data_IF_348028908694
#
_entry.id   IF_348028908694
#
_cell.length_a   1.000
_cell.length_b   1.000
_cell.length_c   1.000
_cell.angle_alpha   90.00
_cell.angle_beta   90.00
_cell.angle_gamma   90.00
#
_symmetry.space_group_name_H-M   'P 1'
#
loop_
_entity.id
_entity.type
_entity.pdbx_description
1 polymer ?
#
# COMPACT_ATOMS: atom_id res chain seq x y z
N UNK A 1 5.18 -4.66 23.23
CA UNK A 1 6.42 -4.02 21.72
C UNK A 1 6.07 -2.41 21.31
N UNK A 2 7.20 -1.61 21.17
CA UNK A 2 7.17 -0.68 21.14
C UNK A 2 6.33 0.28 20.14
N UNK A 3 4.90 1.20 20.62
CA UNK A 3 4.74 1.84 19.48
C UNK A 3 5.17 2.71 18.73
N UNK A 4 4.69 3.08 17.78
CA UNK A 4 5.75 4.40 16.74
C UNK A 4 5.06 5.35 17.05
N UNK A 5 6.24 7.13 17.49
CA UNK A 5 6.20 8.23 17.72
C UNK A 5 4.86 9.21 17.02
N UNK A 6 5.25 8.17 15.67
CA UNK A 6 4.43 8.91 14.52
C UNK A 6 4.50 8.06 13.19
N UNK A 7 3.18 7.79 12.39
CA UNK A 7 2.86 7.97 11.42
C UNK A 7 1.96 8.62 10.33
N UNK A 8 1.86 8.04 8.83
CA UNK A 8 1.40 8.36 7.75
C UNK A 8 1.08 7.58 7.22
N UNK A 9 -0.60 7.74 6.50
CA UNK A 9 -0.81 6.87 5.61
C UNK A 9 -1.63 6.96 4.78
N UNK A 10 -1.60 6.73 3.28
CA UNK A 10 -1.88 7.29 1.98
C UNK A 10 -3.01 6.88 1.91
N UNK A 11 -4.09 6.73 1.30
CA UNK A 11 -5.40 6.48 0.91
C UNK A 11 -5.97 5.80 2.36
N UNK A 12 -5.70 6.91 3.30
CA UNK A 12 -6.55 6.09 5.10
C UNK A 12 -8.06 6.33 5.05
N UNK A 13 -8.84 6.91 4.39
CA UNK A 13 -10.19 7.19 4.16
C UNK A 13 -11.27 6.03 4.62
N UNK A 14 -10.53 5.07 3.71
CA UNK A 14 -11.62 3.58 3.26
C UNK A 14 -9.92 2.33 2.97
N UNK A 15 -10.92 1.26 3.09
CA UNK A 15 -10.63 -0.13 2.97
C UNK A 15 -9.06 -0.38 4.19
N UNK A 16 -8.29 -0.79 3.55
CA UNK A 16 -6.77 -1.21 4.15
C UNK A 16 -6.26 0.12 4.83
N UNK A 17 -6.21 1.20 4.08
CA UNK A 17 -5.78 2.43 4.60
C UNK A 17 -6.61 2.75 6.04
N UNK A 18 -7.65 2.67 5.93
CA UNK A 18 -8.74 2.84 7.08
C UNK A 18 -8.34 2.34 8.20
N UNK A 19 -8.37 0.92 8.11
CA UNK A 19 -7.65 0.03 8.90
C UNK A 19 -6.16 0.11 9.76
N UNK A 20 -5.38 0.50 9.04
CA UNK A 20 -4.24 0.75 9.04
C UNK A 20 -4.20 2.21 10.10
N UNK A 21 -5.31 2.95 9.53
CA UNK A 21 -5.10 3.94 10.84
C UNK A 21 -5.60 3.79 11.49
N UNK A 22 -6.96 2.96 11.91
CA UNK A 22 -7.47 2.68 12.92
C UNK A 22 -6.66 1.76 14.62
N UNK A 23 -5.75 1.22 13.48
CA UNK A 23 -4.64 0.27 14.11
C UNK A 23 -3.56 0.95 15.10
N UNK A 24 -2.98 2.21 13.86
CA UNK A 24 -1.79 2.57 14.78
C UNK A 24 -2.69 3.56 15.99
N UNK A 25 -3.83 4.30 15.71
CA UNK A 25 -4.65 4.78 16.97
C UNK A 25 -4.71 3.87 18.18
N UNK A 26 -5.38 2.95 17.75
CA UNK A 26 -5.40 2.30 18.90
C UNK A 26 -4.20 1.93 20.13
N UNK A 27 -2.79 1.59 18.90
CA UNK A 27 -1.29 1.82 19.83
C UNK A 27 -0.96 3.21 20.44
N UNK A 28 -1.93 4.26 19.63
CA UNK A 28 -1.68 5.64 20.57
C UNK A 28 -0.87 6.19 19.26
N UNK A 29 -0.17 5.99 18.52
CA UNK A 29 0.68 6.54 17.26
C UNK A 29 -0.24 7.76 17.03
N UNK A 30 -0.22 8.71 16.41
CA UNK A 30 -0.52 9.79 15.95
C UNK A 30 -0.32 9.71 14.62
N UNK A 31 -1.49 9.64 13.93
CA UNK A 31 -1.49 9.38 12.53
C UNK A 31 -1.96 10.66 11.67
N UNK A 32 -0.87 10.89 10.49
CA UNK A 32 -1.18 11.94 9.73
C UNK A 32 -1.87 11.20 8.03
N UNK A 33 -3.39 11.35 8.38
CA UNK A 33 -3.84 11.18 7.02
C UNK A 33 -3.70 11.43 5.49
N UNK A 34 -3.40 11.32 4.44
CA UNK A 34 -3.05 11.94 3.35
C UNK A 34 -4.12 10.90 2.26
N UNK A 35 -4.91 11.92 2.04
CA UNK A 35 -5.93 11.01 0.99
C UNK A 35 -6.31 12.41 0.31
N UNK A 36 -6.92 11.21 -1.50
CA UNK A 36 -7.79 12.51 -2.07
C UNK A 36 -9.09 12.85 -1.92
N UNK A 37 -9.72 12.35 -0.75
CA UNK A 37 -10.89 12.88 -0.19
C UNK A 37 -10.93 14.24 0.61
N UNK A 38 -9.37 14.53 1.11
CA UNK A 38 -9.01 15.67 1.90
C UNK A 38 -8.08 16.84 0.86
N UNK A 39 -8.12 16.45 -0.18
CA UNK A 39 -7.52 17.04 -1.44
C UNK A 39 -5.90 16.69 -2.01
N UNK A 40 -5.51 15.67 -1.10
CA UNK A 40 -4.09 15.42 -1.02
C UNK A 40 -4.04 14.39 -2.13
N UNK A 41 -3.43 14.78 -3.37
CA UNK A 41 -3.31 13.64 -4.64
C UNK A 41 -1.78 13.31 -4.45
N UNK A 42 -1.80 12.04 -3.85
CA UNK A 42 -0.47 11.45 -4.01
C UNK A 42 0.49 11.56 -5.66
N UNK A 43 -0.30 11.58 -6.89
CA UNK A 43 0.14 11.88 -8.15
C UNK A 43 0.49 13.41 -8.37
N UNK A 44 0.38 13.82 -7.81
CA UNK A 44 1.40 15.19 -7.89
C UNK A 44 2.26 15.29 -7.10
N UNK A 45 3.20 15.22 -7.57
CA UNK A 45 4.86 15.44 -6.91
C UNK A 45 5.09 16.80 -6.19
N UNK A 46 4.24 17.75 -6.11
CA UNK A 46 4.66 18.64 -5.33
C UNK A 46 3.59 18.97 -4.03
N UNK A 47 2.67 18.07 -4.01
CA UNK A 47 2.19 17.59 -2.72
C UNK A 47 2.60 17.43 -1.97
N UNK A 48 3.66 16.87 -2.14
CA UNK A 48 4.86 16.09 -0.95
C UNK A 48 5.94 16.45 -0.33
N UNK A 49 6.19 18.27 -0.98
CA UNK A 49 7.14 19.00 -0.73
C UNK A 49 6.75 19.33 0.54
N UNK A 50 5.48 19.51 1.37
CA UNK A 50 5.53 19.94 2.39
C UNK A 50 5.03 18.73 3.53
N UNK A 51 5.25 17.68 3.50
CA UNK A 51 5.15 15.97 4.08
C UNK A 51 6.56 16.25 4.95
N UNK A 52 5.78 16.59 6.35
CA UNK A 52 7.38 16.31 7.20
C UNK A 52 7.40 14.89 7.69
N UNK A 53 8.68 14.61 8.05
CA UNK A 53 9.33 13.31 8.65
C UNK A 53 8.35 12.49 9.49
N UNK A 54 8.15 11.40 9.48
CA UNK A 54 7.51 10.11 10.54
C UNK A 54 8.36 9.11 10.66
N UNK A 55 8.07 8.41 11.83
CA UNK A 55 8.89 6.95 11.76
C UNK A 55 8.11 6.20 11.10
N UNK A 56 6.80 6.29 10.74
CA UNK A 56 6.39 5.14 9.89
C UNK A 56 5.58 5.63 8.70
N UNK A 57 6.10 5.17 7.57
CA UNK A 57 5.26 5.58 6.31
C UNK A 57 4.77 4.84 5.51
N UNK A 58 3.62 4.32 5.69
CA UNK A 58 2.18 3.23 4.98
C UNK A 58 1.64 4.23 3.64
N UNK A 59 2.91 3.52 2.94
CA UNK A 59 2.33 3.84 0.88
C UNK A 59 1.37 3.23 0.72
N UNK A 60 -0.31 3.42 1.02
CA UNK A 60 -1.02 2.24 0.91
C UNK A 60 -2.38 3.09 -0.55
N UNK A 61 -2.25 4.17 -0.91
CA UNK A 61 -3.25 4.86 -1.76
C UNK A 61 -3.11 3.63 -3.37
N UNK A 62 -4.13 3.63 -3.55
CA UNK A 62 -3.92 3.56 -4.77
C UNK A 62 -5.50 2.85 -5.73
N UNK A 63 -5.77 2.65 -6.97
CA UNK A 63 -7.09 2.76 -7.35
C UNK A 63 -6.87 1.50 -8.80
N UNK A 64 -8.29 1.26 -9.22
CA UNK A 64 -8.20 0.28 -10.14
C UNK A 64 -8.90 1.06 -11.36
N UNK A 65 -8.14 0.12 -12.57
CA UNK A 65 -8.54 0.79 -13.85
C UNK A 65 -10.08 1.31 -13.67
N UNK A 66 -10.80 -0.05 -13.51
CA UNK A 66 -12.18 0.12 -13.44
C UNK A 66 -13.01 -0.62 -14.41
N UNK A 67 -11.71 -1.66 -15.23
CA UNK A 67 -12.03 -2.19 -16.46
C UNK A 67 -10.91 -3.19 -16.57
N UNK A 68 -11.52 -4.26 -16.75
CA UNK A 68 -10.25 -5.26 -17.53
C UNK A 68 -10.27 -5.65 -18.64
N UNK A 69 -10.94 -5.09 -19.68
CA UNK A 69 -10.62 -5.02 -21.11
C UNK A 69 -9.89 -3.99 -21.61
N UNK A 70 -9.02 -3.98 -21.90
CA UNK A 70 -7.41 -2.92 -22.34
C UNK A 70 -7.78 -2.29 -23.61
N UNK A 71 -8.73 -2.95 -24.25
CA UNK A 71 -9.54 -2.36 -25.97
C UNK A 71 -10.66 -1.00 -25.05
N UNK A 72 -11.09 -1.42 -23.73
CA UNK A 72 -12.18 -0.36 -23.49
C UNK A 72 -11.40 0.78 -22.46
N UNK A 73 -10.15 0.59 -22.12
CA UNK A 73 -9.77 1.37 -21.64
C UNK A 73 -9.20 2.60 -21.92
N UNK A 74 -9.69 3.74 -20.60
CA UNK A 74 -9.20 5.29 -21.68
C UNK A 74 -8.03 5.92 -21.17
N UNK A 75 -7.18 6.99 -22.20
CA UNK A 75 -5.57 7.44 -21.53
C UNK A 75 -6.47 7.96 -19.89
N UNK A 76 -7.72 8.76 -19.46
CA UNK A 76 -7.72 9.05 -18.14
C UNK A 76 -7.81 8.18 -17.08
N UNK A 77 -8.35 7.36 -17.77
CA UNK A 77 -7.98 6.07 -16.44
C UNK A 77 -6.95 5.21 -16.64
N UNK A 78 -6.00 5.31 -17.38
CA UNK A 78 -4.85 5.05 -17.51
C UNK A 78 -3.67 5.96 -17.01
N UNK A 79 -3.95 6.91 -16.82
CA UNK A 79 -2.73 8.21 -15.84
C UNK A 79 -3.24 8.22 -14.32
N UNK A 80 -4.60 7.83 -14.04
CA UNK A 80 -5.24 7.87 -13.33
C UNK A 80 -4.57 7.03 -12.06
N UNK A 81 -4.83 5.38 -12.93
CA UNK A 81 -4.02 4.48 -12.14
C UNK A 81 -2.26 4.43 -11.80
N UNK A 82 -1.75 5.11 -13.29
CA UNK A 82 -0.27 5.76 -12.57
C UNK A 82 0.27 6.63 -11.56
N UNK A 83 -0.92 7.62 -11.78
CA UNK A 83 -0.50 8.49 -11.01
C UNK A 83 -0.35 8.10 -9.77
N UNK A 84 -1.27 7.23 -9.02
CA UNK A 84 -1.92 6.83 -7.80
C UNK A 84 -0.64 5.44 -7.49
N UNK A 85 -0.79 4.83 -8.33
CA UNK A 85 -0.21 3.26 -7.84
C UNK A 85 1.50 3.07 -8.56
N UNK A 86 1.60 4.00 -9.33
CA UNK A 86 3.38 4.61 -9.25
C UNK A 86 4.16 5.44 -9.01
N UNK A 87 3.73 6.63 -9.72
CA UNK A 87 4.06 7.50 -9.21
C UNK A 87 4.28 8.43 -7.64
N UNK A 88 2.62 8.05 -7.25
CA UNK A 88 2.84 8.30 -5.73
C UNK A 88 3.47 7.35 -5.15
N UNK A 89 3.88 6.36 -4.78
CA UNK A 89 4.70 5.59 -4.60
C UNK A 89 5.81 6.18 -4.71
N UNK A 90 6.43 6.54 -6.42
CA UNK A 90 8.11 6.79 -5.87
C UNK A 90 7.98 8.56 -5.50
N UNK A 91 6.98 8.96 -5.84
CA UNK A 91 7.23 10.64 -4.92
C UNK A 91 7.63 10.67 -3.44
N UNK A 92 6.55 9.96 -2.79
CA UNK A 92 6.48 9.17 -0.93
C UNK A 92 7.13 8.97 -1.05
N UNK A 93 7.96 8.17 -1.45
CA UNK A 93 9.66 7.35 -1.39
C UNK A 93 10.30 8.25 -1.72
N UNK A 94 10.79 9.49 -2.64
CA UNK A 94 11.50 10.27 -3.04
C UNK A 94 11.78 11.46 -1.90
N UNK A 95 10.62 11.56 -1.32
CA UNK A 95 10.71 12.91 -0.23
C UNK A 95 10.55 11.96 1.18
N UNK A 96 10.14 11.35 1.61
CA UNK A 96 10.13 10.69 2.63
C UNK A 96 11.88 10.01 3.24
N UNK A 97 12.61 9.94 1.95
CA UNK A 97 13.95 9.12 2.31
C UNK A 97 15.10 10.33 2.40
N UNK A 98 14.57 11.44 1.85
CA UNK A 98 15.15 12.92 2.18
C UNK A 98 15.17 13.52 3.55
N UNK A 99 13.84 12.91 4.35
CA UNK A 99 12.91 13.69 5.68
C UNK A 99 13.61 13.00 6.84
N UNK A 100 12.91 11.70 6.22
CA UNK A 100 12.95 10.68 7.64
C UNK A 100 14.50 10.52 7.90
N UNK A 101 14.08 9.95 9.33
CA UNK A 101 15.50 9.90 10.36
C UNK A 101 16.15 8.22 10.31
N UNK A 102 17.30 7.75 10.23
CA UNK A 102 17.13 6.23 10.24
C UNK A 102 16.78 5.93 11.59
N UNK A 103 16.35 4.54 10.94
CA UNK A 103 15.37 3.49 11.86
C UNK A 103 13.86 4.21 11.52
N UNK A 104 13.21 4.69 10.83
CA UNK A 104 12.15 4.79 10.29
C UNK A 104 12.00 3.65 9.51
N UNK A 105 10.50 3.51 9.20
CA UNK A 105 10.07 2.35 7.89
C UNK A 105 8.55 3.27 7.14
N UNK A 106 9.37 2.76 5.55
CA UNK A 106 8.11 3.14 4.66
C UNK A 106 7.97 1.55 4.20
N UNK A 107 6.54 1.30 3.86
CA UNK A 107 5.98 -0.20 3.76
C UNK A 107 4.79 0.61 3.02
N UNK A 108 5.26 -0.18 1.56
CA UNK A 108 4.53 -0.01 0.52
C UNK A 108 2.94 -1.15 0.11
N UNK A 109 1.60 -0.65 0.07
CA UNK A 109 0.87 -1.72 -0.74
C UNK A 109 1.28 -1.82 -1.85
N UNK A 110 0.80 -3.31 -2.22
CA UNK A 110 1.23 -3.91 -3.30
C UNK A 110 0.10 -4.57 -3.43
N UNK A 111 0.13 -5.25 -4.72
CA UNK A 111 -0.74 -6.56 -5.26
C UNK A 111 -0.37 -7.55 -5.90
N UNK A 112 -0.86 -8.72 -5.76
CA UNK A 112 -0.77 -9.86 -6.62
C UNK A 112 -0.86 -9.53 -8.10
N UNK A 113 -1.60 -8.85 -8.44
CA UNK A 113 -1.79 -8.44 -9.80
C UNK A 113 -0.74 -7.54 -9.99
N UNK A 114 0.39 -7.38 -9.27
CA UNK A 114 1.64 -6.80 -9.84
C UNK A 114 2.73 -7.77 -10.30
N UNK A 115 2.50 -9.04 -9.79
CA UNK A 115 3.01 -10.41 -9.97
C UNK A 115 2.56 -11.68 -10.99
N UNK A 116 1.45 -11.63 -11.43
CA UNK A 116 0.88 -12.22 -12.21
C UNK A 116 -0.27 -11.76 -13.14
N UNK A 117 -0.66 -12.24 -14.29
CA UNK A 117 -1.72 -11.92 -15.15
C UNK A 117 -3.47 -11.92 -14.54
N UNK A 118 -3.81 -10.70 -14.20
CA UNK A 118 -5.54 -11.00 -13.66
C UNK A 118 -6.03 -10.55 -15.44
N UNK A 119 -6.82 -11.52 -15.58
CA UNK A 119 -8.27 -11.13 -16.89
C UNK A 119 -9.09 -10.69 -16.33
N UNK A 120 -8.90 -10.28 -14.78
CA UNK A 120 -10.74 -9.95 -14.44
C UNK A 120 -10.30 -8.42 -13.56
N UNK A 121 -11.02 -7.84 -14.14
CA UNK A 121 -10.82 -6.60 -12.70
C UNK A 121 -11.45 -6.67 -11.33
N UNK A 122 -10.37 -6.53 -10.55
CA UNK A 122 -10.71 -6.61 -9.49
C UNK A 122 -11.98 -6.32 -8.41
N UNK A 123 -12.62 -5.62 -9.26
CA UNK A 123 -14.13 -5.65 -8.43
C UNK A 123 -15.11 -6.84 -8.57
N UNK A 124 -15.26 -7.69 -10.07
CA UNK A 124 -15.51 -8.54 -10.44
C UNK A 124 -14.45 -9.77 -9.64
N UNK A 125 -13.38 -9.88 -10.02
CA UNK A 125 -12.40 -11.27 -9.04
C UNK A 125 -13.42 -11.39 -7.90
N UNK A 126 -13.89 -9.90 -7.18
CA UNK A 126 -14.17 -10.16 -5.86
C UNK A 126 -15.76 -10.99 -5.46
N UNK A 127 -16.14 -10.26 -6.52
CA UNK A 127 -17.88 -10.55 -6.92
C UNK A 127 -17.76 -12.05 -6.86
N UNK A 128 -17.26 -12.72 -7.83
CA UNK A 128 -16.83 -14.28 -8.22
C UNK A 128 -16.23 -15.00 -6.95
N UNK A 129 -15.54 -14.24 -6.07
CA UNK A 129 -14.62 -15.19 -5.32
C UNK A 129 -16.01 -15.19 -4.14
N UNK A 130 -16.50 -14.13 -3.53
CA UNK A 130 -17.98 -14.27 -2.91
C UNK A 130 -19.01 -15.33 -3.18
N UNK A 131 -18.91 -15.09 -4.25
CA UNK A 131 -20.17 -16.64 -5.37
C UNK A 131 -19.29 -17.62 -4.53
N UNK A 132 -18.65 -17.91 -5.07
CA UNK A 132 -17.61 -19.11 -4.85
C UNK A 132 -17.59 -20.14 -3.17
N UNK A 133 -18.01 -18.58 -2.11
CA UNK A 133 -17.68 -18.88 -1.20
C UNK A 133 -16.33 -18.98 -0.20
N UNK A 134 -15.47 -18.47 -1.35
CA UNK A 134 -13.90 -18.23 -0.99
C UNK A 134 -14.42 -17.26 0.42
N UNK A 135 -13.25 -17.32 1.43
CA UNK A 135 -12.84 -16.27 2.60
C UNK A 135 -11.84 -15.34 1.73
N UNK A 136 -12.36 -13.96 1.77
CA UNK A 136 -11.60 -12.99 1.67
C UNK A 136 -10.83 -12.03 3.24
N UNK A 137 -9.62 -11.96 2.59
CA UNK A 137 -9.35 -11.25 3.62
C UNK A 137 -9.86 -9.71 3.97
N UNK A 138 -9.84 -9.53 4.96
CA UNK A 138 -10.27 -8.42 5.81
C UNK A 138 -9.37 -7.04 5.46
N UNK A 139 -9.41 -6.02 5.74
CA UNK A 139 -8.55 -4.83 5.79
C UNK A 139 -7.69 -4.61 6.72
N UNK A 140 -8.07 -4.97 8.18
CA UNK A 140 -7.37 -5.21 9.75
C UNK A 140 -6.63 -6.56 9.01
N UNK A 141 -6.79 -7.69 8.64
CA UNK A 141 -5.49 -8.64 8.43
C UNK A 141 -4.25 -8.48 7.77
N UNK A 142 -4.61 -7.33 6.44
CA UNK A 142 -3.53 -6.28 6.19
C UNK A 142 -2.78 -5.41 6.57
N UNK A 143 -3.88 -4.61 7.56
CA UNK A 143 -3.32 -3.89 8.74
C UNK A 143 -2.02 -4.24 9.32
N UNK A 144 -2.51 -5.79 9.83
CA UNK A 144 -1.59 -6.01 11.37
C UNK A 144 -0.50 -6.66 9.99
N UNK A 145 -0.70 -7.30 9.14
CA UNK A 145 0.50 -7.90 8.59
C UNK A 145 1.71 -6.69 8.01
N UNK A 146 1.37 -5.56 7.41
CA UNK A 146 2.08 -4.50 7.53
C UNK A 146 2.96 -3.90 8.91
N UNK A 147 1.71 -3.51 9.48
CA UNK A 147 2.69 -3.50 10.80
C UNK A 147 3.76 -4.41 11.22
N UNK A 148 3.43 -5.81 11.35
CA UNK A 148 4.52 -6.58 11.78
C UNK A 148 5.66 -6.51 10.40
N UNK A 149 5.56 -5.67 9.20
CA UNK A 149 6.51 -6.44 8.50
C UNK A 149 7.61 -4.68 8.76
N UNK A 150 6.69 -3.75 9.06
CA UNK A 150 7.98 -2.30 9.32
C UNK A 150 8.09 -2.61 11.30
N UNK A 151 7.92 -3.79 11.88
CA UNK A 151 8.50 -3.80 13.01
C UNK A 151 9.76 -5.12 12.88
N UNK A 152 9.58 -5.70 11.96
CA UNK A 152 10.65 -6.72 11.42
C UNK A 152 11.82 -6.36 11.28
N UNK A 153 11.82 -4.94 11.31
CA UNK A 153 13.11 -4.37 11.15
C UNK A 153 14.33 -4.13 9.68
N UNK A 154 13.75 -5.20 9.02
CA UNK A 154 14.46 -5.56 7.65
C UNK A 154 14.04 -4.91 6.49
N UNK A 155 14.62 -4.47 5.62
CA UNK A 155 14.53 -3.68 4.35
C UNK A 155 14.72 -4.70 3.10
N UNK A 156 14.03 -4.25 2.26
CA UNK A 156 13.88 -4.82 0.64
C UNK A 156 13.12 -6.10 0.29
N UNK A 157 12.30 -6.28 1.83
CA UNK A 157 11.51 -7.69 2.07
C UNK A 157 9.88 -7.41 1.01
N UNK A 158 9.47 -7.91 0.37
CA UNK A 158 8.25 -8.46 0.39
C UNK A 158 6.82 -9.48 1.39
N UNK A 159 6.30 -8.69 1.53
CA UNK A 159 5.56 -9.66 2.52
C UNK A 159 3.70 -9.81 1.27
N UNK A 160 3.53 -11.07 1.66
CA UNK A 160 2.49 -12.33 1.22
C UNK A 160 1.51 -12.16 2.05
N UNK A 161 0.43 -11.82 1.60
CA UNK A 161 -0.77 -12.11 2.69
C UNK A 161 -1.87 -12.75 1.42
N UNK A 162 -2.44 -13.86 2.36
CA UNK A 162 -3.44 -14.59 1.51
C UNK A 162 -4.45 -14.98 2.60
N UNK A 163 -5.92 -15.49 1.97
CA UNK A 163 -6.83 -15.95 3.01
C UNK A 163 -6.23 -16.85 4.09
N UNK A 164 -6.90 -17.01 5.17
CA UNK A 164 -6.39 -18.28 5.75
C UNK A 164 -5.03 -18.48 6.39
N UNK A 165 -3.85 -17.97 6.13
CA UNK A 165 -2.56 -17.94 6.26
C UNK A 165 -1.94 -16.96 6.77
N UNK A 166 -1.07 -17.47 7.76
CA UNK A 166 -0.04 -15.82 8.66
C UNK A 166 0.69 -15.18 7.44
N UNK A 167 1.13 -13.77 7.39
CA UNK A 167 1.91 -13.30 6.31
C UNK A 167 3.22 -13.82 6.66
N UNK A 168 3.45 -14.16 5.05
CA UNK A 168 4.70 -14.60 4.71
C UNK A 168 5.68 -13.35 3.94
N UNK A 169 7.13 -13.90 3.95
CA UNK A 169 8.08 -12.95 3.41
C UNK A 169 7.85 -14.02 1.97
N UNK A 170 7.98 -13.07 1.08
CA UNK A 170 8.51 -13.48 -0.32
C UNK A 170 9.77 -13.50 -1.38
N UNK A 171 10.45 -15.09 -1.52
CA UNK A 171 11.53 -14.76 -1.97
C UNK A 171 11.67 -14.78 -3.32
N UNK A 172 11.92 -13.82 -3.80
CA UNK A 172 12.45 -13.54 -5.84
C UNK A 172 12.94 -14.15 -6.10
N UNK A 173 13.28 -14.70 -7.36
CA UNK A 173 14.19 -15.41 -7.93
C UNK A 173 15.51 -14.98 -8.21
N UNK A 174 16.29 -15.30 -8.00
CA UNK A 174 17.55 -14.36 -7.95
C UNK A 174 17.85 -14.84 -9.62
N UNK A 175 17.47 -13.78 -10.40
CA UNK A 175 18.30 -13.28 -11.85
C UNK A 175 19.18 -13.48 -12.81
N UNK A 176 20.00 -12.76 -11.55
CA UNK A 176 21.40 -12.90 -11.80
C UNK A 176 22.52 -13.74 -10.74
N UNK A 177 23.16 -14.69 -10.94
CA UNK A 177 24.32 -15.01 -10.15
C UNK A 177 25.36 -14.11 -9.82
N UNK A 178 25.60 -13.56 -9.02
CA UNK A 178 26.37 -13.05 -8.37
C UNK A 178 27.64 -13.08 -8.67
N UNK A 179 28.15 -12.39 -9.93
CA UNK A 179 29.64 -11.72 -10.37
C UNK A 179 30.37 -12.27 -9.34
#
# INVERSE_FOLDING_TARGET
MSSFRSALVTGGRSGIGAALVAALEREGTPVRVLDLADGFDVGDPTAWEQVEPVELACLNAGVTTGTGDVAALTESEYRRVLGANVDGVVFGVRRLARVMERGGAIVVTASLAGLTTAKVDPGEARERAIAAGMELLRPEQIADAVLAAARDGSTGEAWVCLPGKAPFRHEFPRFFESA
#
